data_IF_936454978021
#
_entry.id   IF_936454978021
#
_cell.length_a   1.000
_cell.length_b   1.000
_cell.length_c   1.000
_cell.angle_alpha   90.00
_cell.angle_beta   90.00
_cell.angle_gamma   90.00
#
_symmetry.space_group_name_H-M   'P 1'
#
loop_
_entity.id
_entity.type
_entity.pdbx_description
1 polymer ?
#
# COMPACT_ATOMS: atom_id res chain seq x y z
N UNK A 1 19.53 10.98 17.78
CA UNK A 1 17.82 10.11 18.50
C UNK A 1 18.44 9.30 18.90
N UNK A 2 17.47 9.15 20.10
CA UNK A 2 18.18 7.64 20.70
C UNK A 2 16.97 6.64 19.93
N UNK A 3 17.56 5.61 19.73
CA UNK A 3 17.62 4.08 18.87
C UNK A 3 15.76 3.52 19.79
N UNK A 4 15.27 3.88 20.70
CA UNK A 4 14.02 3.83 21.51
C UNK A 4 12.84 4.07 20.48
N UNK A 5 12.85 4.86 19.22
CA UNK A 5 11.93 5.20 18.72
C UNK A 5 11.91 3.96 17.41
N UNK A 6 13.33 3.23 17.52
CA UNK A 6 13.06 2.16 16.25
C UNK A 6 11.82 1.41 16.15
N UNK A 7 11.43 1.03 17.22
CA UNK A 7 10.40 -0.13 17.55
C UNK A 7 9.08 -0.40 17.36
N UNK A 8 8.61 1.19 17.90
CA UNK A 8 7.31 1.40 17.52
C UNK A 8 7.34 2.58 15.89
N UNK A 9 8.09 2.68 15.18
CA UNK A 9 8.31 2.96 13.91
C UNK A 9 8.44 1.68 12.99
N UNK A 10 8.56 0.86 13.47
CA UNK A 10 8.64 -0.39 12.28
C UNK A 10 7.42 -1.67 12.60
N UNK A 11 6.58 -0.84 13.74
CA UNK A 11 5.36 -1.85 13.92
C UNK A 11 4.20 -0.82 12.99
N UNK A 12 4.85 0.54 13.12
CA UNK A 12 3.50 0.98 12.58
C UNK A 12 3.58 1.18 10.98
N UNK A 13 5.19 1.09 10.29
CA UNK A 13 5.09 0.32 9.13
C UNK A 13 4.51 -1.02 8.69
N UNK A 14 4.45 -1.81 9.70
CA UNK A 14 4.19 -3.49 9.35
C UNK A 14 2.52 -3.46 9.23
N UNK A 15 2.27 -2.43 9.93
CA UNK A 15 0.59 -2.50 10.46
C UNK A 15 0.00 -1.58 9.50
N UNK A 16 1.10 -0.75 8.33
CA UNK A 16 0.23 0.27 7.42
C UNK A 16 0.68 -0.86 6.20
N UNK A 17 1.78 -1.68 5.91
CA UNK A 17 1.79 -2.79 4.73
C UNK A 17 0.75 -3.94 4.78
N UNK A 18 0.18 -4.38 6.18
CA UNK A 18 -0.71 -5.05 6.33
C UNK A 18 -2.20 -4.28 5.83
N UNK A 19 -2.46 -3.25 6.10
CA UNK A 19 -3.73 -2.54 6.24
C UNK A 19 -3.95 -2.06 4.13
N UNK A 20 -2.55 -2.17 3.62
CA UNK A 20 -2.73 -1.64 2.22
C UNK A 20 -2.89 -2.86 1.60
N UNK A 21 -2.53 -4.25 2.25
CA UNK A 21 -2.65 -5.48 1.66
C UNK A 21 -3.79 -6.14 1.68
N UNK A 22 -4.37 -5.75 3.04
CA UNK A 22 -5.56 -6.40 3.16
C UNK A 22 -7.05 -5.42 2.18
N UNK A 23 -6.95 -4.02 1.86
CA UNK A 23 -7.42 -3.18 1.10
C UNK A 23 -8.34 -4.09 -0.08
N UNK A 24 -6.92 -3.96 -0.89
CA UNK A 24 -6.47 -4.51 -1.74
C UNK A 24 -7.45 -5.96 -1.76
N UNK A 25 -6.90 -6.93 -0.72
CA UNK A 25 -7.49 -8.40 -1.09
C UNK A 25 -9.49 -8.21 -0.86
N UNK A 26 -9.61 -7.50 0.54
CA UNK A 26 -11.23 -6.96 0.64
C UNK A 26 -11.65 -6.83 -0.87
N UNK A 27 -11.02 -5.41 -1.65
CA UNK A 27 -11.67 -5.22 -3.16
C UNK A 27 -11.59 -6.47 -4.10
N UNK A 28 -10.68 -7.56 -3.94
CA UNK A 28 -11.17 -8.63 -4.77
C UNK A 28 -11.92 -9.46 -4.27
N UNK A 29 -11.78 -9.77 -2.83
CA UNK A 29 -13.49 -10.17 -2.46
C UNK A 29 -14.76 -9.72 -2.85
N UNK A 30 -14.94 -8.41 -2.71
CA UNK A 30 -15.94 -7.89 -2.91
C UNK A 30 -16.19 -8.19 -4.69
N UNK A 31 -15.23 -8.03 -5.54
CA UNK A 31 -15.48 -8.29 -7.09
C UNK A 31 -15.67 -9.27 -7.35
N UNK A 32 -15.60 -10.55 -6.45
CA UNK A 32 -15.80 -12.30 -6.58
C UNK A 32 -17.38 -12.26 -6.05
N UNK A 33 -17.64 -11.35 -5.18
CA UNK A 33 -19.43 -11.79 -4.30
C UNK A 33 -20.24 -10.74 -5.38
N UNK A 34 -19.87 -9.96 -6.05
CA UNK A 34 -20.96 -9.23 -6.84
C UNK A 34 -21.18 -8.11 -5.95
N UNK A 35 -20.50 -7.68 -5.08
CA UNK A 35 -20.58 -6.47 -4.18
C UNK A 35 -20.17 -5.24 -4.72
N UNK A 36 -20.46 -4.09 -4.60
CA UNK A 36 -20.23 -2.68 -4.86
C UNK A 36 -18.49 -2.83 -4.71
N UNK A 37 -17.66 -2.55 -5.58
CA UNK A 37 -16.46 -2.22 -5.50
C UNK A 37 -15.90 -1.28 -5.05
N UNK A 38 -14.38 -1.32 -4.36
CA UNK A 38 -13.93 0.42 -3.48
C UNK A 38 -13.65 1.17 -4.60
N UNK A 39 -14.26 2.55 -4.36
CA UNK A 39 -13.49 3.27 -5.29
C UNK A 39 -11.74 3.37 -5.69
N UNK A 40 -11.83 3.71 -6.79
CA UNK A 40 -9.96 3.41 -7.05
C UNK A 40 -9.21 4.63 -6.53
N UNK A 41 -9.88 5.64 -6.09
CA UNK A 41 -9.26 6.67 -5.72
C UNK A 41 -8.69 6.21 -3.63
N UNK A 42 -9.53 5.78 -3.46
CA UNK A 42 -9.28 5.24 -1.94
C UNK A 42 -8.44 4.22 -1.96
N UNK A 43 -8.45 2.96 -2.79
CA UNK A 43 -7.33 2.23 -3.23
C UNK A 43 -5.97 2.63 -3.36
N UNK A 44 -5.71 3.81 -4.27
CA UNK A 44 -4.64 4.89 -4.12
C UNK A 44 -4.20 5.17 -2.88
N UNK A 45 -5.37 5.62 -2.11
CA UNK A 45 -4.89 6.16 -0.23
C UNK A 45 -4.25 5.17 -0.05
N UNK A 46 -5.22 4.36 -0.01
CA UNK A 46 -4.44 3.04 0.75
C UNK A 46 -2.90 2.27 0.18
N UNK A 47 -2.72 2.61 -1.41
CA UNK A 47 -0.98 2.02 -1.80
C UNK A 47 -0.49 3.44 -1.58
N UNK A 48 -0.35 4.80 -0.67
CA UNK A 48 0.18 5.83 -0.69
C UNK A 48 0.58 5.26 1.34
N UNK A 49 -0.32 4.66 1.79
CA UNK A 49 -0.25 4.04 3.42
C UNK A 49 0.65 2.75 3.40
N UNK A 50 0.88 1.86 2.73
CA UNK A 50 1.01 0.12 2.50
C UNK A 50 1.27 -0.19 1.46
N UNK A 51 2.18 0.88 0.84
CA UNK A 51 2.44 0.70 -0.90
C UNK A 51 2.85 -0.84 -1.65
N UNK A 52 3.62 -1.29 -0.39
CA UNK A 52 4.39 -3.15 -0.61
C UNK A 52 3.52 -3.70 -0.62
N UNK A 53 2.84 -3.80 0.45
CA UNK A 53 1.64 -4.42 1.08
C UNK A 53 0.32 -4.65 0.09
N UNK A 54 -0.13 -3.51 -0.25
CA UNK A 54 -1.08 -3.22 -1.98
C UNK A 54 -0.51 -3.88 -3.24
N UNK A 55 0.99 -3.33 -3.35
CA UNK A 55 1.47 -3.89 -4.43
C UNK A 55 1.43 -5.62 -4.89
N UNK A 56 2.09 -6.15 -3.57
CA UNK A 56 1.99 -7.47 -3.60
C UNK A 56 0.61 -8.26 -3.46
N UNK A 57 -0.43 -7.40 -2.58
CA UNK A 57 -1.58 -8.23 -2.68
C UNK A 57 -2.37 -8.02 -4.42
N UNK A 58 -1.70 -6.82 -5.35
CA UNK A 58 -2.08 -6.67 -6.75
C UNK A 58 -1.99 -7.99 -7.25
N UNK A 59 -0.20 -8.15 -7.26
CA UNK A 59 -0.07 -9.31 -8.24
C UNK A 59 -0.23 -10.43 -7.52
N UNK A 60 -0.17 -10.86 -6.59
CA UNK A 60 -0.68 -12.43 -5.66
C UNK A 60 -2.07 -13.10 -6.78
N UNK A 61 -3.15 -11.81 -6.35
CA UNK A 61 -4.61 -11.90 -5.84
C UNK A 61 -5.01 -11.34 -7.64
N UNK A 62 -3.56 -11.28 -8.43
CA UNK A 62 -3.59 -10.72 -9.88
C UNK A 62 -5.22 -9.56 -9.79
N UNK A 63 -5.02 -8.74 -8.90
CA UNK A 63 -5.91 -7.69 -9.31
C UNK A 63 -5.75 -6.31 -9.91
N UNK A 64 -6.85 -5.96 -10.86
CA UNK A 64 -6.43 -5.10 -11.74
C UNK A 64 -5.21 -4.61 -12.46
N UNK A 65 -4.36 -5.71 -12.50
CA UNK A 65 -2.78 -5.29 -13.24
C UNK A 65 -2.55 -5.21 -14.64
N UNK A 66 -3.65 -5.02 -15.29
CA UNK A 66 -3.84 -4.47 -16.53
C UNK A 66 -4.25 -3.40 -16.63
N UNK A 67 -5.36 -3.06 -15.70
CA UNK A 67 -6.41 -2.06 -15.89
C UNK A 67 -6.01 -0.58 -15.91
N UNK A 68 -6.37 -0.32 -17.18
CA UNK A 68 -5.91 1.14 -17.23
C UNK A 68 -6.98 2.10 -17.23
N UNK A 69 -6.81 3.24 -16.18
CA UNK A 69 -5.76 3.99 -15.91
C UNK A 69 -4.87 4.06 -14.06
N UNK A 70 -5.94 3.56 -13.97
CA UNK A 70 -5.26 2.44 -12.17
C UNK A 70 -3.67 1.45 -12.20
N UNK A 71 -3.33 1.12 -13.31
CA UNK A 71 -2.22 0.42 -13.08
C UNK A 71 -1.20 1.34 -12.99
N UNK A 72 -1.16 2.52 -13.87
CA UNK A 72 0.05 3.68 -14.04
C UNK A 72 -0.52 4.15 -12.81
N UNK A 73 -1.42 4.54 -12.41
CA UNK A 73 -1.54 5.75 -11.30
C UNK A 73 -1.18 4.95 -9.96
N UNK A 74 -1.20 3.54 -9.62
CA UNK A 74 -0.81 2.88 -8.96
C UNK A 74 0.34 2.71 -8.74
N UNK A 75 1.01 2.70 -9.94
CA UNK A 75 2.25 2.30 -9.99
C UNK A 75 3.47 3.93 -9.07
N UNK A 76 2.51 4.77 -10.08
CA UNK A 76 2.92 6.34 -9.40
C UNK A 76 3.10 6.00 -8.13
N UNK A 77 2.01 6.43 -7.27
CA UNK A 77 1.51 5.80 -5.90
C UNK A 77 2.46 4.81 -4.71
N UNK A 78 2.95 3.60 -5.66
CA UNK A 78 3.93 2.92 -4.58
C UNK A 78 5.15 3.79 -5.22
N UNK A 79 5.88 3.97 -6.14
CA UNK A 79 7.27 5.37 -6.14
C UNK A 79 7.05 6.09 -5.42
N UNK A 80 6.14 6.67 -5.15
CA UNK A 80 6.01 8.18 -4.07
C UNK A 80 5.67 7.22 -2.81
N UNK A 81 5.65 6.04 -2.34
CA UNK A 81 5.49 5.67 -1.08
C UNK A 81 6.86 5.53 -0.54
N UNK A 82 7.76 4.70 -1.59
CA UNK A 82 8.84 4.03 -1.54
C UNK A 82 9.48 5.22 -0.99
N UNK A 83 9.60 6.54 -2.54
CA UNK A 83 10.67 7.98 -1.45
C UNK A 83 10.09 7.84 -0.13
N UNK A 84 8.85 8.33 0.40
CA UNK A 84 8.42 8.65 1.83
C UNK A 84 9.49 7.64 2.74
N UNK A 85 9.22 6.39 2.49
CA UNK A 85 9.50 5.78 3.18
C UNK A 85 10.95 5.18 3.07
N UNK A 86 12.03 5.70 2.18
CA UNK A 86 13.16 6.04 2.32
C UNK A 86 13.56 7.58 3.21
N UNK A 87 12.89 8.76 2.97
CA UNK A 87 13.07 9.68 3.35
C UNK A 87 13.03 9.49 5.26
N UNK A 88 11.92 8.88 5.21
CA UNK A 88 11.90 8.60 6.65
C UNK A 88 12.38 7.93 7.75
N UNK A 89 12.96 6.49 6.78
CA UNK A 89 13.99 5.68 7.37
C UNK A 89 15.52 6.67 7.56
N UNK A 90 15.81 7.40 6.47
CA UNK A 90 17.27 8.29 6.45
C UNK A 90 17.00 9.60 7.90
N UNK A 91 15.98 10.41 7.65
CA UNK A 91 15.42 10.90 8.76
C UNK A 91 15.82 10.34 10.25
N UNK A 92 15.41 9.42 10.95
CA UNK A 92 15.59 8.08 12.02
C UNK A 92 17.03 7.42 12.34
N UNK A 93 17.40 7.51 10.92
CA UNK A 93 18.55 7.03 11.20
C UNK A 93 19.90 8.25 11.33
N UNK A 94 19.57 9.04 10.96
CA UNK A 94 20.62 10.38 10.91
C UNK A 94 20.64 11.23 12.94
#
# INVERSE_FOLDING_TARGET
>A
MPISNLDPALIAILCAEILGFVAFARDKQKAKAGLWRTPEATLLMFGLIGGLGAWMAQHLLRHKTRKEPFRTQFGLVVVLHLILLAAGAAWIIL
#
